data_IF_819728749540
#
_entry.id   IF_819728749540
#
_cell.length_a   1.000
_cell.length_b   1.000
_cell.length_c   1.000
_cell.angle_alpha   90.00
_cell.angle_beta   90.00
_cell.angle_gamma   90.00
#
_symmetry.space_group_name_H-M   'P 1'
#
loop_
_entity.id
_entity.type
_entity.pdbx_description
1 polymer ?
#
# COMPACT_ATOMS: atom_id res chain seq x y z
N UNK A 1 29.24 -35.78 32.11
CA UNK A 1 29.33 -34.68 31.57
C UNK A 1 29.85 -33.28 31.58
N UNK A 2 30.65 -32.50 31.02
CA UNK A 2 30.95 -31.26 31.62
C UNK A 2 29.88 -30.59 31.80
N UNK A 3 29.89 -29.66 32.63
CA UNK A 3 28.64 -28.56 32.37
C UNK A 3 28.84 -27.44 31.37
N UNK A 4 29.98 -27.92 30.73
CA UNK A 4 30.93 -27.02 29.20
C UNK A 4 29.90 -27.46 28.04
N UNK A 5 29.99 -28.67 27.88
CA UNK A 5 29.30 -29.38 26.84
C UNK A 5 27.53 -29.57 27.38
N UNK A 6 27.10 -29.22 28.10
CA UNK A 6 25.41 -29.02 28.29
C UNK A 6 25.47 -27.46 27.79
N UNK A 7 25.97 -26.43 28.43
CA UNK A 7 25.98 -25.55 28.18
C UNK A 7 25.92 -25.02 26.11
N UNK A 8 26.55 -25.47 25.87
CA UNK A 8 26.93 -25.42 24.39
C UNK A 8 26.25 -26.36 23.99
N UNK A 9 25.32 -27.70 23.99
CA UNK A 9 24.10 -28.25 23.23
C UNK A 9 23.19 -27.14 24.12
N UNK A 10 22.68 -26.35 24.83
CA UNK A 10 21.41 -25.43 24.87
C UNK A 10 21.41 -24.52 24.11
N UNK A 11 23.06 -24.15 23.86
CA UNK A 11 23.24 -22.88 23.20
C UNK A 11 22.96 -23.26 21.49
N UNK A 12 23.69 -24.27 21.35
CA UNK A 12 23.11 -25.06 19.80
C UNK A 12 21.60 -24.79 19.57
N UNK A 13 21.12 -26.22 20.67
CA UNK A 13 19.19 -25.66 20.13
C UNK A 13 19.13 -24.48 20.08
N UNK A 14 18.84 -23.59 20.77
CA UNK A 14 18.90 -22.06 21.11
C UNK A 14 18.89 -21.81 19.56
N UNK A 15 19.69 -21.41 19.15
CA UNK A 15 20.51 -21.40 17.48
C UNK A 15 19.46 -22.24 16.47
N UNK A 16 19.58 -23.37 16.55
CA UNK A 16 18.97 -23.94 15.55
C UNK A 16 17.35 -23.73 15.63
N UNK A 17 16.77 -23.68 16.58
CA UNK A 17 14.86 -23.36 16.84
C UNK A 17 15.15 -21.76 16.30
N UNK A 18 16.11 -20.98 16.40
CA UNK A 18 15.90 -19.24 15.74
C UNK A 18 16.02 -19.02 14.18
N UNK A 19 16.62 -20.56 13.76
CA UNK A 19 17.41 -20.18 12.23
C UNK A 19 16.15 -20.83 11.34
N UNK A 20 15.61 -21.81 12.07
CA UNK A 20 13.99 -22.50 11.48
C UNK A 20 13.23 -21.23 10.24
N UNK A 21 13.25 -21.30 9.21
CA UNK A 21 12.84 -20.75 8.01
C UNK A 21 11.14 -20.48 8.37
N UNK A 22 10.57 -19.61 9.25
CA UNK A 22 9.53 -19.25 9.24
C UNK A 22 8.31 -19.08 7.98
N UNK A 23 7.44 -20.38 7.70
CA UNK A 23 6.75 -20.04 6.20
C UNK A 23 5.87 -18.87 6.60
N UNK A 24 6.15 -17.91 4.98
CA UNK A 24 5.74 -16.62 4.65
C UNK A 24 3.60 -16.89 4.64
N UNK A 25 3.12 -16.02 5.78
CA UNK A 25 2.18 -15.89 6.18
C UNK A 25 1.40 -16.09 4.67
N UNK A 26 -0.09 -16.22 4.38
CA UNK A 26 -0.48 -16.03 3.47
C UNK A 26 -0.87 -15.10 2.96
N UNK A 27 -0.19 -14.71 1.73
CA UNK A 27 -0.74 -13.19 0.92
C UNK A 27 -1.84 -12.54 1.25
N UNK A 28 -3.51 -12.95 1.60
CA UNK A 28 -4.73 -12.51 2.05
C UNK A 28 -4.82 -11.88 4.08
N UNK A 29 -3.30 -12.03 4.41
CA UNK A 29 -3.58 -11.48 5.51
C UNK A 29 -2.01 -10.59 5.45
N UNK A 30 -1.86 -9.61 4.33
CA UNK A 30 -1.72 -8.55 3.82
C UNK A 30 -2.16 -7.30 2.88
N UNK A 31 -1.99 -6.27 2.86
CA UNK A 31 -2.17 -5.09 2.22
C UNK A 31 -1.08 -4.90 1.14
N UNK A 32 -1.25 -5.43 -0.21
CA UNK A 32 -0.55 -5.34 -0.85
C UNK A 32 -0.37 -3.75 -1.67
N UNK A 33 0.18 -2.54 -1.56
CA UNK A 33 -0.16 -1.62 -2.09
C UNK A 33 1.08 -0.94 -3.24
N UNK A 34 0.56 -1.21 -4.69
CA UNK A 34 0.91 -1.06 -5.45
C UNK A 34 0.99 0.97 -5.10
N UNK A 35 2.63 1.90 -4.95
CA UNK A 35 2.68 3.24 -5.23
C UNK A 35 3.22 3.41 -6.36
N UNK A 36 2.73 4.32 -7.34
CA UNK A 36 3.43 4.77 -8.13
C UNK A 36 3.56 6.46 -8.20
N UNK A 37 4.83 6.81 -8.07
CA UNK A 37 4.94 7.84 -7.71
C UNK A 37 4.87 9.40 -8.58
N UNK A 38 5.40 9.29 -9.54
CA UNK A 38 6.05 10.43 -10.44
C UNK A 38 4.73 10.76 -12.10
N UNK A 39 4.40 11.27 -11.88
CA UNK A 39 3.83 11.82 -13.22
C UNK A 39 3.52 13.33 -13.37
N UNK A 40 3.22 13.87 -14.68
CA UNK A 40 2.10 15.15 -14.98
C UNK A 40 1.50 15.67 -13.42
N UNK A 41 1.20 16.57 -13.50
CA UNK A 41 0.37 17.00 -12.00
C UNK A 41 -1.09 17.11 -12.25
N UNK A 42 -1.52 17.37 -13.73
CA UNK A 42 -2.70 16.69 -14.22
C UNK A 42 -3.22 15.71 -14.22
N UNK A 43 -2.39 14.83 -14.15
CA UNK A 43 -2.74 13.36 -14.04
C UNK A 43 -2.95 12.73 -12.41
N UNK A 44 -3.00 13.90 -11.43
CA UNK A 44 -3.69 13.24 -10.41
C UNK A 44 -5.13 13.41 -10.62
N UNK A 45 -5.54 13.23 -9.29
CA UNK A 45 -7.08 13.34 -8.89
C UNK A 45 -7.93 14.97 -8.56
N UNK A 46 -8.49 15.38 -9.25
CA UNK A 46 -8.28 17.03 -8.97
C UNK A 46 -9.56 17.02 -7.64
N UNK A 47 -9.60 18.24 -6.73
CA UNK A 47 -10.28 18.60 -5.63
C UNK A 47 -11.70 18.37 -5.83
N UNK A 48 -12.62 17.35 -5.15
CA UNK A 48 -13.97 17.17 -5.05
C UNK A 48 -14.74 16.39 -4.10
N UNK A 49 -15.22 17.51 -3.22
CA UNK A 49 -16.21 16.95 -2.30
C UNK A 49 -17.07 15.57 -2.83
N UNK A 50 -17.38 15.46 -3.72
CA UNK A 50 -18.40 14.66 -4.67
C UNK A 50 -17.55 12.56 -4.80
N UNK A 51 -16.91 12.69 -4.23
CA UNK A 51 -15.65 11.45 -4.19
C UNK A 51 -16.34 10.82 -3.14
N UNK A 52 -16.92 9.40 -3.53
CA UNK A 52 -17.25 8.49 -2.26
C UNK A 52 -16.38 8.04 -1.78
N UNK A 53 -16.21 7.14 -0.99
CA UNK A 53 -15.46 6.02 0.46
C UNK A 53 -14.91 4.73 -0.88
N UNK A 54 -13.45 4.64 -0.98
CA UNK A 54 -13.17 3.48 -1.83
C UNK A 54 -13.82 2.29 -1.70
N UNK A 55 -14.80 2.00 -0.55
CA UNK A 55 -15.41 0.72 -0.84
C UNK A 55 -16.31 0.96 -1.69
N UNK A 56 -17.27 2.32 -1.71
CA UNK A 56 -18.13 2.42 -2.66
C UNK A 56 -18.01 2.49 -3.95
N UNK A 57 -17.18 2.85 -3.91
CA UNK A 57 -16.72 3.66 -5.45
C UNK A 57 -15.12 3.26 -5.90
N UNK A 58 -15.74 1.81 -7.11
CA UNK A 58 -14.15 0.84 -7.75
C UNK A 58 -14.64 1.77 -8.95
N UNK A 59 -14.59 3.05 -9.31
CA UNK A 59 -14.04 3.59 -10.41
C UNK A 59 -12.72 3.97 -10.53
N UNK A 60 -11.84 3.92 -11.48
CA UNK A 60 -10.28 4.47 -11.15
C UNK A 60 -10.49 5.99 -10.98
N UNK A 61 -9.62 6.42 -10.22
CA UNK A 61 -9.21 7.69 -10.02
C UNK A 61 -7.76 8.87 -10.74
N UNK A 62 -7.92 9.75 -11.55
CA UNK A 62 -6.50 9.99 -12.11
C UNK A 62 -5.99 8.88 -13.01
N UNK A 63 -4.89 9.15 -13.54
CA UNK A 63 -4.67 9.23 -15.14
C UNK A 63 -2.70 7.97 -14.77
N UNK A 64 -1.84 8.62 -13.56
CA UNK A 64 -0.83 8.23 -12.85
C UNK A 64 -1.08 7.14 -12.49
N UNK A 65 -1.52 5.75 -12.90
CA UNK A 65 -1.21 4.16 -12.53
C UNK A 65 -0.69 3.60 -13.40
N UNK A 66 -0.23 2.81 -13.26
CA UNK A 66 0.48 1.73 -14.06
C UNK A 66 -0.08 0.54 -14.31
N UNK A 67 -1.27 0.46 -14.98
CA UNK A 67 -2.44 -0.30 -15.44
C UNK A 67 -3.56 0.14 -14.56
N UNK A 68 -4.67 -0.76 -15.39
CA UNK A 68 -6.08 -0.71 -14.69
C UNK A 68 -6.17 -2.54 -14.90
N UNK A 69 -6.98 -3.17 -13.07
CA UNK A 69 -7.31 -4.57 -12.97
C UNK A 69 -7.67 -5.32 -14.41
N UNK A 70 -8.90 -4.65 -14.87
CA UNK A 70 -8.82 -5.07 -16.50
C UNK A 70 -7.82 -5.30 -17.38
N UNK A 71 -7.32 -4.19 -17.42
CA UNK A 71 -6.26 -3.87 -18.54
C UNK A 71 -5.11 -5.37 -19.16
N UNK A 72 -5.21 -5.46 -20.76
CA UNK A 72 -4.01 -6.08 -20.31
C UNK A 72 -2.43 -5.99 -20.11
N UNK A 73 -2.28 -4.47 -19.83
CA UNK A 73 -1.24 -3.75 -19.84
C UNK A 73 -0.76 -3.69 -18.21
N UNK A 74 0.37 -3.73 -18.10
CA UNK A 74 1.86 -4.64 -18.04
C UNK A 74 2.41 -4.75 -16.82
N UNK A 75 1.87 -4.28 -15.13
CA UNK A 75 2.94 -4.41 -14.23
C UNK A 75 2.06 -4.73 -13.65
N UNK A 76 0.90 -4.78 -12.80
CA UNK A 76 -0.28 -4.44 -11.90
C UNK A 76 -0.75 -6.24 -12.31
N UNK A 77 -0.99 -6.75 -13.54
CA UNK A 77 -1.81 -7.84 -13.75
C UNK A 77 -0.50 -8.89 -13.63
N UNK A 78 1.11 -8.31 -14.40
CA UNK A 78 1.80 -9.62 -13.92
C UNK A 78 2.21 -9.86 -12.42
N UNK A 79 1.96 -8.54 -11.68
CA UNK A 79 2.48 -9.01 -10.44
C UNK A 79 1.50 -10.05 -9.83
N UNK A 80 -0.34 -9.86 -9.78
CA UNK A 80 -1.08 -10.02 -9.43
C UNK A 80 -0.80 -11.85 -10.20
N UNK A 81 -0.97 -11.69 -11.27
CA UNK A 81 -0.84 -13.61 -11.86
C UNK A 81 0.28 -14.17 -11.60
N UNK A 82 0.99 -13.31 -11.70
CA UNK A 82 2.75 -14.30 -11.61
C UNK A 82 3.78 -14.33 -9.98
N UNK A 83 3.52 -13.42 -9.63
CA UNK A 83 4.28 -13.11 -8.74
C UNK A 83 3.28 -13.66 -7.07
N UNK A 84 1.75 -13.16 -6.98
CA UNK A 84 1.00 -13.37 -6.17
C UNK A 84 -0.11 -14.32 -6.04
N UNK A 85 -0.01 -14.64 -7.38
CA UNK A 85 -0.64 -16.03 -7.87
C UNK A 85 -2.50 -15.63 -7.52
N UNK A 86 -2.78 -14.91 -7.81
CA UNK A 86 -4.07 -14.25 -7.33
C UNK A 86 -5.22 -15.00 -8.45
N UNK A 87 -6.28 -15.46 -8.04
CA UNK A 87 -6.87 -16.70 -9.34
C UNK A 87 -7.95 -15.37 -10.13
N UNK A 88 -7.83 -15.93 -11.44
CA UNK A 88 -8.04 -15.23 -12.29
C UNK A 88 -9.72 -14.94 -12.99
N UNK A 89 -10.23 -14.24 -12.17
CA UNK A 89 -11.59 -13.47 -11.76
C UNK A 89 -11.90 -12.55 -13.59
N UNK A 90 -11.23 -12.50 -14.11
CA UNK A 90 -11.09 -11.97 -15.48
C UNK A 90 -11.92 -10.29 -14.83
N UNK A 91 -12.88 -9.77 -15.76
CA UNK A 91 -13.39 -8.48 -15.64
C UNK A 91 -14.00 -8.06 -14.12
N UNK A 92 -14.29 -9.05 -13.41
CA UNK A 92 -15.15 -9.07 -12.42
C UNK A 92 -13.79 -7.84 -11.14
N UNK A 93 -12.24 -7.62 -12.09
CA UNK A 93 -11.16 -7.25 -11.01
C UNK A 93 -11.56 -5.74 -10.58
N UNK A 94 -11.14 -5.91 -8.99
CA UNK A 94 -12.02 -4.45 -8.44
C UNK A 94 -10.88 -4.43 -7.67
N UNK A 95 -10.60 -3.33 -6.67
CA UNK A 95 -9.93 -2.73 -5.45
C UNK A 95 -10.48 -4.46 -4.15
N UNK A 96 -11.73 -4.47 -4.56
CA UNK A 96 -12.40 -5.22 -3.17
C UNK A 96 -12.17 -6.79 -3.65
N UNK A 97 -11.79 -7.25 -4.38
CA UNK A 97 -11.71 -8.52 -4.87
C UNK A 97 -9.67 -9.15 -5.73
N UNK A 98 -9.39 -7.77 -5.11
CA UNK A 98 -7.92 -8.26 -5.88
C UNK A 98 -7.09 -7.96 -4.60
N UNK A 99 -5.80 -8.66 -4.62
CA UNK A 99 -4.83 -8.92 -3.32
C UNK A 99 -4.16 -7.44 -3.60
N UNK A 100 -3.84 -6.60 -4.42
CA UNK A 100 -3.06 -5.66 -4.49
C UNK A 100 -4.65 -4.60 -4.56
N UNK A 101 -3.81 -3.56 -3.72
CA UNK A 101 -5.03 -2.31 -3.83
C UNK A 101 -3.79 -0.92 -4.76
N UNK A 102 -4.80 -0.24 -5.70
CA UNK A 102 -4.03 0.04 -6.78
C UNK A 102 -4.74 1.16 -7.57
N UNK A 103 -5.90 1.89 -6.87
CA UNK A 103 -6.93 2.91 -7.32
C UNK A 103 -7.02 3.95 -8.21
N UNK A 104 -5.83 4.58 -7.54
CA UNK A 104 -6.06 6.28 -7.81
C UNK A 104 -4.56 6.73 -7.57
N UNK A 105 -4.66 7.48 -8.74
CA UNK A 105 -3.30 8.06 -8.39
C UNK A 105 -3.42 8.85 -6.95
N UNK A 106 -1.93 9.97 -6.92
CA UNK A 106 -2.03 10.94 -5.90
C UNK A 106 -2.55 12.20 -6.62
N UNK A 107 -2.59 13.23 -5.22
CA UNK A 107 -3.73 14.65 -5.75
C UNK A 107 -2.35 15.19 -6.67
N UNK A 108 -1.25 14.65 -6.41
CA UNK A 108 -0.20 15.66 -7.32
C UNK A 108 0.55 15.21 -7.48
N UNK A 109 0.72 13.57 -8.39
CA UNK A 109 1.53 12.98 -8.75
C UNK A 109 3.32 14.04 -9.33
N UNK A 110 3.23 15.23 -9.70
CA UNK A 110 4.34 15.82 -9.40
C UNK A 110 5.15 16.08 -8.29
N UNK A 111 4.50 16.71 -7.56
CA UNK A 111 4.81 16.56 -6.11
C UNK A 111 6.04 15.78 -5.58
N UNK A 112 6.67 16.38 -4.52
CA UNK A 112 7.87 15.99 -4.06
C UNK A 112 7.36 14.72 -2.65
N UNK A 113 8.56 14.07 -2.85
CA UNK A 113 7.96 12.39 -1.83
C UNK A 113 7.70 13.00 -0.83
N UNK A 114 8.16 14.00 -0.02
CA UNK A 114 7.62 13.94 1.31
C UNK A 114 6.50 14.18 1.45
N UNK A 115 5.55 15.02 0.54
CA UNK A 115 4.02 15.30 0.21
C UNK A 115 3.29 13.90 -0.02
N UNK A 116 3.83 13.14 -0.91
CA UNK A 116 3.12 12.25 -1.13
C UNK A 116 3.31 10.76 -0.20
N UNK A 117 4.36 10.89 0.77
CA UNK A 117 3.79 10.02 1.91
C UNK A 117 2.89 10.72 2.68
N UNK A 118 2.80 11.90 2.83
CA UNK A 118 1.60 11.79 3.54
C UNK A 118 0.31 11.94 3.17
N UNK A 119 0.10 11.81 1.70
CA UNK A 119 -0.96 11.09 1.31
C UNK A 119 -0.68 9.30 0.88
N UNK A 120 0.02 8.89 1.45
CA UNK A 120 0.57 7.64 1.36
C UNK A 120 -0.32 6.72 2.66
N UNK A 121 0.52 7.80 3.92
CA UNK A 121 0.68 7.04 5.07
C UNK A 121 -0.14 7.93 6.47
N UNK A 122 -0.58 9.14 6.47
CA UNK A 122 -1.19 10.04 7.27
C UNK A 122 -2.68 9.96 6.79
N UNK A 123 -3.20 9.27 8.15
CA UNK A 123 -4.55 8.81 8.08
C UNK A 123 -5.17 10.31 8.32
N UNK A 124 -4.73 11.87 8.81
CA UNK A 124 -5.14 13.21 9.00
C UNK A 124 -5.32 13.96 7.09
N UNK A 125 -4.52 13.20 6.44
CA UNK A 125 -4.69 14.16 5.13
C UNK A 125 -5.48 14.61 4.64
N UNK A 126 -6.70 13.69 4.39
CA UNK A 126 -8.05 14.60 4.06
C UNK A 126 -8.82 14.52 5.00
N UNK A 127 -8.69 15.12 6.11
CA UNK A 127 -9.27 15.60 7.65
C UNK A 127 -10.52 16.58 6.63
N UNK A 128 -9.97 17.45 6.16
CA UNK A 128 -10.88 18.63 5.58
C UNK A 128 -11.36 18.41 4.28
N UNK A 129 -11.98 16.91 4.17
CA UNK A 129 -12.96 16.22 3.27
C UNK A 129 -12.80 17.12 1.71
N UNK A 130 -11.46 17.91 1.64
CA UNK A 130 -11.35 18.11 0.07
C UNK A 130 -11.64 17.18 -0.90
N UNK A 131 -11.05 16.38 -0.40
CA UNK A 131 -11.49 14.78 -1.99
C UNK A 131 -12.15 13.71 -1.22
N UNK A 132 -13.35 14.40 -0.71
CA UNK A 132 -14.80 13.71 -0.21
C UNK A 132 -14.90 12.55 0.78
N UNK A 133 -15.04 11.47 0.48
CA UNK A 133 -14.78 10.21 1.24
C UNK A 133 -13.68 9.50 1.01
N UNK A 134 -12.29 9.99 0.23
CA UNK A 134 -11.42 9.19 0.30
C UNK A 134 -10.35 9.91 0.85
N UNK A 135 -9.59 8.65 1.65
CA UNK A 135 -8.39 8.41 2.67
C UNK A 135 -6.71 8.34 2.06
N UNK A 136 -5.88 8.44 2.92
CA UNK A 136 -4.53 8.16 2.70
C UNK A 136 -4.70 6.63 2.12
N UNK A 137 -4.02 6.48 1.32
CA UNK A 137 -3.84 4.98 -0.03
C UNK A 137 -4.03 3.61 1.05
N UNK A 138 -3.09 3.96 1.92
CA UNK A 138 -3.18 2.71 3.17
C UNK A 138 -4.07 2.40 4.04
N UNK A 139 -5.12 3.69 4.28
CA UNK A 139 -6.24 3.61 4.91
C UNK A 139 -7.38 3.05 3.74
N UNK A 140 -7.47 3.28 2.40
CA UNK A 140 -8.35 3.09 1.49
C UNK A 140 -7.77 1.49 1.68
N UNK A 141 -6.64 0.89 1.38
CA UNK A 141 -6.63 -0.28 1.50
C UNK A 141 -6.91 -1.43 2.33
N UNK A 142 -7.17 -0.81 3.53
CA UNK A 142 -8.00 -1.35 4.55
C UNK A 142 -9.56 -1.67 4.69
N UNK A 143 -9.73 -0.57 4.33
CA UNK A 143 -11.36 0.51 3.54
C UNK A 143 -12.12 -1.30 2.82
N UNK A 144 -11.17 -1.18 1.79
CA UNK A 144 -12.02 -2.15 0.80
C UNK A 144 -12.15 -3.12 1.20
N UNK A 145 -11.54 -3.77 2.63
CA UNK A 145 -11.46 -4.95 2.78
C UNK A 145 -11.94 -5.47 4.31
N UNK A 146 -12.07 -4.08 4.85
CA UNK A 146 -12.81 -4.17 6.01
C UNK A 146 -14.65 -4.90 5.75
N UNK A 147 -14.71 -5.94 7.02
CA UNK A 147 -15.77 -6.51 7.13
C UNK A 147 -16.11 -6.99 8.61
N UNK A 148 -17.12 -5.90 9.24
CA UNK A 148 -17.81 -6.51 10.18
C UNK A 148 -18.88 -6.72 11.19
N UNK A 149 -19.13 -7.68 11.56
CA UNK A 149 -20.54 -7.53 12.22
C UNK A 149 -20.95 -6.17 13.31
N UNK A 150 -22.25 -5.75 13.09
CA UNK A 150 -22.77 -4.53 14.38
C UNK A 150 -23.39 -5.21 15.20
N UNK A 151 -23.45 -4.49 16.33
CA UNK A 151 -24.15 -5.02 17.48
C UNK A 151 -25.82 -5.53 16.84
N UNK A 152 -26.16 -5.00 15.94
CA UNK A 152 -27.25 -5.90 15.57
C UNK A 152 -27.66 -7.30 14.73
N UNK A 153 -26.32 -7.73 14.64
CA UNK A 153 -25.93 -9.07 14.24
C UNK A 153 -25.52 -9.20 12.52
N UNK A 154 -25.80 -7.87 11.87
CA UNK A 154 -25.48 -7.12 10.42
C UNK A 154 -24.03 -6.97 10.12
N UNK A 155 -23.71 -8.15 8.92
CA UNK A 155 -22.61 -7.59 7.84
C UNK A 155 -22.93 -6.55 7.67
N UNK A 156 -21.88 -5.14 7.80
CA UNK A 156 -21.30 -4.26 7.34
C UNK A 156 -19.50 -4.33 7.06
N UNK A 157 -19.29 -3.53 5.39
CA UNK A 157 -18.42 -3.14 5.26
C UNK A 157 -17.66 -1.63 4.92
N UNK A 158 -16.55 -1.64 4.77
CA UNK A 158 -15.87 0.04 4.49
C UNK A 158 -15.50 0.36 5.42
N UNK A 159 -15.89 2.03 5.56
CA UNK A 159 -15.31 2.94 6.66
C UNK A 159 -15.94 2.44 7.77
N UNK A 160 -17.40 1.79 8.04
CA UNK A 160 -17.62 1.59 9.17
C UNK A 160 -17.48 0.69 9.72
N UNK A 161 -16.72 -0.94 9.06
CA UNK A 161 -16.14 -1.66 9.49
C UNK A 161 -14.91 -1.53 9.92
N UNK A 162 -14.62 -0.55 9.12
CA UNK A 162 -12.73 -0.29 9.89
C UNK A 162 -12.96 0.28 10.52
N UNK A 163 -13.66 0.91 11.67
CA UNK A 163 -13.95 1.95 12.58
C UNK A 163 -14.59 0.78 14.11
N UNK A 164 -15.00 0.15 13.44
CA UNK A 164 -15.55 -0.79 14.55
C UNK A 164 -14.36 -1.91 14.80
N UNK A 165 -13.59 -2.29 13.84
CA UNK A 165 -12.85 -3.47 14.22
C UNK A 165 -11.41 -2.22 14.73
N UNK A 166 -11.15 -1.30 14.84
CA UNK A 166 -10.19 -0.68 15.37
C UNK A 166 -10.44 -0.28 17.08
N UNK A 167 -12.08 -0.55 16.91
CA UNK A 167 -12.71 -0.25 18.39
C UNK A 167 -12.18 -1.42 19.46
N UNK A 168 -12.32 -2.52 18.25
CA UNK A 168 -12.27 -4.10 19.12
C UNK A 168 -10.95 -4.66 19.02
N UNK A 169 -9.83 -5.02 19.73
CA UNK A 169 -8.69 -5.13 20.06
C UNK A 169 -8.93 -6.46 19.64
N UNK A 170 -9.93 -7.67 19.43
CA UNK A 170 -9.77 -9.12 18.81
C UNK A 170 -9.94 -9.06 17.52
N UNK A 171 -10.72 -8.03 17.22
CA UNK A 171 -11.32 -8.30 15.87
C UNK A 171 -10.00 -7.49 14.95
N UNK A 172 -9.10 -6.94 15.64
CA UNK A 172 -7.87 -6.02 14.82
C UNK A 172 -6.67 -7.25 14.29
N UNK A 173 -7.10 -8.57 14.55
CA UNK A 173 -6.44 -10.03 13.66
C UNK A 173 -7.31 -9.93 12.64
N UNK A 174 -8.21 -9.69 12.22
CA UNK A 174 -9.18 -9.79 11.08
C UNK A 174 -9.02 -8.82 10.04
N UNK A 175 -8.17 -7.86 10.13
CA UNK A 175 -7.90 -6.65 9.35
C UNK A 175 -6.41 -7.44 8.76
N UNK A 176 -6.13 -7.49 7.44
CA UNK A 176 -4.65 -7.02 6.37
C UNK A 176 -4.03 -6.16 7.47
N UNK A 177 -3.76 -5.83 8.82
CA UNK A 177 -2.86 -4.97 8.82
C UNK A 177 -1.32 -4.07 8.73
N UNK A 178 -0.86 -5.40 8.03
CA UNK A 178 0.55 -5.58 7.62
C UNK A 178 0.21 -4.82 5.73
N UNK A 179 1.11 -4.46 5.80
CA UNK A 179 1.46 -3.68 4.59
C UNK A 179 2.47 -4.21 3.49
N UNK A 180 2.65 -4.45 2.02
CA UNK A 180 3.59 -4.73 1.59
C UNK A 180 3.91 -3.59 0.70
N UNK A 181 4.36 -2.78 0.46
CA UNK A 181 4.71 -1.17 -0.68
C UNK A 181 5.50 -2.22 -1.72
N UNK A 182 5.04 -1.96 -2.71
CA UNK A 182 5.35 -2.07 -4.22
C UNK A 182 5.09 -0.76 -4.81
N UNK A 183 6.71 -0.31 -4.53
CA UNK A 183 6.61 1.78 -5.25
C UNK A 183 7.68 1.18 -6.52
N UNK A 184 6.65 2.04 -7.77
CA UNK A 184 7.48 2.04 -8.85
C UNK A 184 7.53 3.66 -9.20
N UNK A 185 9.10 3.91 -9.71
CA UNK A 185 9.76 4.97 -9.67
C UNK A 185 9.41 5.81 -8.54
N UNK A 186 9.48 7.20 -8.36
CA UNK A 186 9.49 7.75 -7.41
C UNK A 186 8.45 7.16 -6.28
N UNK A 187 8.00 5.90 -6.69
CA UNK A 187 6.74 5.61 -5.65
C UNK A 187 7.81 4.49 -4.36
N UNK A 188 8.71 4.07 -4.91
CA UNK A 188 9.72 3.46 -4.34
C UNK A 188 10.05 4.37 -3.26
N UNK A 189 11.05 5.68 -3.42
CA UNK A 189 11.21 6.68 -3.16
C UNK A 189 10.13 7.13 -1.64
N UNK A 190 9.14 7.43 -2.42
CA UNK A 190 7.83 7.22 -1.14
C UNK A 190 8.01 6.49 -0.10
N UNK A 191 7.58 5.09 -0.68
CA UNK A 191 7.30 4.17 0.05
C UNK A 191 8.18 3.94 1.17
N UNK A 192 9.77 3.94 1.06
CA UNK A 192 11.38 4.38 1.83
C UNK A 192 11.39 5.73 2.55
N UNK A 193 10.28 6.42 2.15
CA UNK A 193 10.38 7.51 2.82
C UNK A 193 9.13 7.42 3.77
N UNK A 194 8.23 6.84 3.86
CA UNK A 194 6.74 6.59 4.82
C UNK A 194 7.62 5.61 6.13
N UNK A 195 8.35 4.35 5.94
CA UNK A 195 9.08 3.59 6.78
C UNK A 195 9.79 4.28 7.46
N UNK A 196 10.70 5.27 7.09
CA UNK A 196 11.74 6.17 7.82
C UNK A 196 11.08 7.52 8.86
N UNK A 197 9.90 7.59 8.34
CA UNK A 197 9.22 8.82 9.27
C UNK A 197 8.34 8.09 10.53
N UNK A 198 8.60 8.29 11.69
CA UNK A 198 8.09 8.39 12.64
C UNK A 198 7.04 8.38 13.16
N UNK A 199 6.62 10.26 12.74
CA UNK A 199 5.44 10.95 12.59
C UNK A 199 4.14 9.81 12.12
N UNK A 200 3.92 8.51 10.98
CA UNK A 200 3.04 8.31 10.74
C UNK A 200 2.85 7.33 10.10
N UNK A 201 4.26 6.56 10.19
CA UNK A 201 4.44 4.85 10.09
C UNK A 201 4.66 4.77 11.41
N UNK A 202 3.98 3.61 11.50
CA UNK A 202 3.49 2.74 12.95
C UNK A 202 3.50 1.53 13.28
N UNK A 203 4.66 0.58 12.97
CA UNK A 203 5.33 -0.52 12.25
C UNK A 203 4.90 -1.77 11.56
N UNK A 204 3.81 -1.32 10.35
CA UNK A 204 2.47 -1.57 9.63
C UNK A 204 3.25 -2.41 8.89
N UNK A 205 4.77 -1.85 8.15
CA UNK A 205 5.35 -2.55 6.90
C UNK A 205 5.82 -3.49 7.32
N UNK A 206 5.87 -4.40 6.40
CA UNK A 206 6.34 -5.71 6.60
C UNK A 206 7.65 -5.72 5.57
N UNK A 207 7.24 -5.49 3.89
CA UNK A 207 8.27 -5.56 2.78
C UNK A 207 8.01 -4.20 2.04
N UNK A 208 9.06 -3.42 1.75
CA UNK A 208 8.95 -2.42 0.44
C UNK A 208 9.80 -3.34 -0.65
N UNK A 209 9.21 -3.21 -1.48
CA UNK A 209 9.40 -4.13 -2.85
C UNK A 209 9.64 -2.64 -3.64
N UNK A 210 10.97 -2.07 -4.40
CA UNK A 210 11.05 -1.65 -5.61
C UNK A 210 11.07 -1.41 -6.91
N UNK A 211 10.74 -1.08 -7.84
CA UNK A 211 11.00 -1.39 -8.90
C UNK A 211 11.27 0.00 -9.74
N UNK A 212 12.19 0.02 -10.53
CA UNK A 212 12.98 0.72 -11.53
C UNK A 212 12.62 2.03 -10.57
N UNK A 213 13.30 2.34 -9.51
CA UNK A 213 13.00 3.85 -8.71
C UNK A 213 14.27 4.22 -8.71
N UNK A 214 14.43 5.72 -9.03
CA UNK A 214 15.43 6.76 -8.52
C UNK A 214 16.14 7.13 -7.63
N UNK A 215 16.65 5.87 -6.69
CA UNK A 215 16.97 6.00 -5.39
C UNK A 215 18.69 7.14 -5.32
N UNK A 216 19.21 6.70 -6.05
CA UNK A 216 20.03 8.05 -6.17
C UNK A 216 19.39 9.32 -7.16
N UNK A 217 18.29 9.29 -7.55
CA UNK A 217 18.01 10.31 -8.31
C UNK A 217 18.32 10.26 -9.99
N UNK A 218 17.85 10.79 -10.59
CA UNK A 218 17.84 10.67 -12.76
C UNK A 218 18.74 11.68 -13.07
N UNK A 219 18.98 11.34 -14.00
CA UNK A 219 20.31 12.51 -14.94
C UNK A 219 18.93 13.27 -15.67
N UNK A 220 17.22 12.40 -16.22
CA UNK A 220 16.56 12.87 -16.75
C UNK A 220 15.94 14.31 -16.20
N UNK A 221 15.81 14.72 -15.25
CA UNK A 221 15.45 16.16 -14.58
C UNK A 221 16.77 16.79 -14.89
N UNK A 222 18.04 16.57 -14.78
CA UNK A 222 18.98 17.48 -15.41
C UNK A 222 18.99 17.62 -16.81
N UNK A 223 18.71 16.79 -17.61
CA UNK A 223 18.46 16.64 -18.93
C UNK A 223 17.39 18.03 -19.11
N UNK A 224 16.32 18.39 -18.37
CA UNK A 224 15.28 18.85 -18.81
C UNK A 224 15.77 20.46 -18.66
N UNK A 225 16.55 20.70 -17.41
CA UNK A 225 16.84 22.06 -17.05
C UNK A 225 17.74 22.92 -18.03
N UNK A 226 18.89 21.67 -18.51
CA UNK A 226 19.73 22.32 -19.76
C UNK A 226 18.36 22.67 -21.10
N UNK A 227 18.05 21.97 -21.49
CA UNK A 227 16.69 22.80 -22.20
C UNK A 227 15.77 23.94 -22.25
N UNK A 228 15.78 24.33 -20.84
CA UNK A 228 15.21 25.74 -20.99
C UNK A 228 16.23 26.41 -20.46
N UNK A 229 17.49 26.10 -20.45
CA UNK A 229 18.47 27.28 -20.31
C UNK A 229 18.96 27.82 -21.69
N UNK A 230 18.69 26.82 -22.61
CA UNK A 230 19.49 27.45 -24.26
C UNK A 230 18.24 27.95 -25.09
N UNK A 231 17.39 28.51 -24.26
CA UNK A 231 16.04 29.41 -25.45
C UNK A 231 16.40 30.78 -24.89
#
# INVERSE_FOLDING_TARGET
>A
MSKRIVLFLILTIICESWSVPKPMESITNYNVVMVHGAYESSKGIAESNGYAEAYNDSSFLGDAYLGKYDGNERIVKWLSNKVFEEPDIGKARSPLNSYIYHWRSFTNPANNSINNVIELGDRTWNKDKKFGGRRALVEEAQEVKASAVNDSGKIIHGQEALEIIRKYPDLYRQLASRYILVGHSMGGVVSREWIQNSNYYHDEVDKVITLDSPHEGTGALNMQIYKEGEV
#
